data_IF_506910097290
#
_entry.id   IF_506910097290
#
_cell.length_a   1.000
_cell.length_b   1.000
_cell.length_c   1.000
_cell.angle_alpha   90.00
_cell.angle_beta   90.00
_cell.angle_gamma   90.00
#
_symmetry.space_group_name_H-M   'P 1'
#
loop_
_entity.id
_entity.type
_entity.pdbx_description
1 polymer ?
#
# COMPACT_ATOMS: atom_id res chain seq x y z
N UNK A 1 -25.24 -37.32 38.69
CA UNK A 1 -23.98 -36.71 37.50
C UNK A 1 -24.47 -35.99 36.48
N UNK A 2 -24.55 -34.89 36.49
CA UNK A 2 -24.77 -33.78 35.48
C UNK A 2 -23.27 -33.02 35.55
N UNK A 3 -22.71 -33.29 33.84
CA UNK A 3 -21.46 -32.64 33.72
C UNK A 3 -22.39 -30.98 33.22
N UNK A 4 -21.60 -30.20 33.91
CA UNK A 4 -21.46 -28.91 33.77
C UNK A 4 -19.94 -28.33 33.12
N UNK A 5 -20.38 -28.34 31.40
CA UNK A 5 -19.62 -27.67 30.60
C UNK A 5 -19.08 -26.18 31.18
N UNK A 6 -18.08 -25.79 31.57
CA UNK A 6 -17.26 -24.50 31.35
C UNK A 6 -16.98 -24.59 30.32
N UNK A 7 -18.22 -22.88 29.41
CA UNK A 7 -17.21 -22.36 28.07
C UNK A 7 -16.20 -21.43 28.86
N UNK A 8 -15.32 -21.87 28.47
CA UNK A 8 -13.71 -20.84 28.73
C UNK A 8 -14.31 -19.89 27.51
N UNK A 9 -14.76 -18.92 27.72
CA UNK A 9 -14.92 -17.25 26.75
C UNK A 9 -12.97 -17.09 26.96
N UNK A 10 -12.43 -17.37 25.81
CA UNK A 10 -11.21 -16.61 25.69
C UNK A 10 -11.65 -15.09 24.92
N UNK A 11 -11.29 -14.50 25.75
CA UNK A 11 -11.90 -12.93 25.38
C UNK A 11 -10.01 -12.83 24.70
N UNK A 12 -9.88 -13.08 22.97
CA UNK A 12 -8.89 -12.53 22.44
C UNK A 12 -9.00 -11.10 22.46
N UNK A 13 -7.87 -10.31 22.95
CA UNK A 13 -7.53 -8.82 23.27
C UNK A 13 -6.73 -8.42 21.96
N UNK A 14 -7.75 -8.32 20.64
CA UNK A 14 -7.06 -8.11 19.59
C UNK A 14 -6.27 -6.99 19.83
N UNK A 15 -4.66 -7.14 19.17
CA UNK A 15 -3.67 -5.91 19.46
C UNK A 15 -4.19 -4.86 18.79
N UNK A 16 -3.73 -3.84 19.77
CA UNK A 16 -3.76 -2.14 18.85
C UNK A 16 -3.69 -2.16 17.69
N UNK A 17 -3.94 -1.40 16.98
CA UNK A 17 -3.51 -1.33 15.55
C UNK A 17 -2.13 -0.45 15.23
N UNK A 18 -1.05 -1.15 15.16
CA UNK A 18 0.12 0.21 15.04
C UNK A 18 0.27 1.09 13.84
N UNK A 19 0.46 2.12 14.87
CA UNK A 19 1.04 3.19 13.82
C UNK A 19 1.95 3.43 12.62
N UNK A 20 2.03 4.32 11.11
CA UNK A 20 3.24 4.44 10.77
C UNK A 20 4.37 5.13 11.39
N UNK A 21 6.01 4.82 11.72
CA UNK A 21 6.67 4.68 12.51
C UNK A 21 7.49 6.28 11.53
N UNK A 22 6.57 7.05 11.48
CA UNK A 22 7.26 8.25 11.33
C UNK A 22 6.92 9.38 12.08
N UNK A 23 8.10 10.24 11.76
CA UNK A 23 7.75 11.72 12.59
C UNK A 23 6.70 12.38 12.51
N UNK A 24 5.94 12.83 13.04
CA UNK A 24 4.69 14.00 13.22
C UNK A 24 4.97 15.28 12.29
N UNK A 25 3.48 15.06 11.79
CA UNK A 25 3.86 15.84 10.88
C UNK A 25 4.18 17.60 11.33
N UNK A 26 5.41 18.36 10.79
CA UNK A 26 5.81 19.51 10.69
C UNK A 26 4.54 20.78 10.99
N UNK A 27 4.47 21.77 11.86
CA UNK A 27 3.35 22.68 11.82
C UNK A 27 3.36 23.46 10.75
N UNK A 28 4.77 23.84 10.24
CA UNK A 28 4.85 24.66 8.88
C UNK A 28 5.36 24.28 7.87
N UNK A 29 4.83 22.50 7.74
CA UNK A 29 4.82 21.85 6.67
C UNK A 29 3.68 22.46 5.49
N UNK A 30 3.91 22.30 3.95
CA UNK A 30 3.27 22.80 2.79
C UNK A 30 2.47 21.45 2.98
N UNK A 31 0.89 21.78 2.40
CA UNK A 31 -0.22 21.41 1.84
C UNK A 31 0.31 20.82 0.24
N UNK A 32 -0.66 19.63 0.40
CA UNK A 32 -0.38 18.29 -0.79
C UNK A 32 -0.11 19.11 -2.14
N UNK A 33 -1.35 20.26 -2.42
CA UNK A 33 -1.32 21.38 -3.35
C UNK A 33 -0.42 22.05 -3.89
N UNK A 34 0.01 22.52 -2.53
CA UNK A 34 1.11 23.56 -2.84
C UNK A 34 2.46 22.48 -3.29
N UNK A 35 2.87 21.81 -2.52
CA UNK A 35 3.66 20.68 -3.10
C UNK A 35 4.05 19.96 -4.25
N UNK A 36 2.66 19.64 -4.63
CA UNK A 36 2.67 19.58 -6.40
C UNK A 36 3.14 20.60 -7.25
N UNK A 37 2.56 21.88 -6.89
CA UNK A 37 2.90 23.45 -7.69
C UNK A 37 4.46 22.97 -8.15
N UNK A 38 5.36 22.74 -7.02
CA UNK A 38 6.67 22.68 -7.05
C UNK A 38 7.29 21.65 -7.92
N UNK A 39 6.71 20.47 -7.79
CA UNK A 39 6.77 19.81 -8.65
C UNK A 39 6.66 19.25 -10.29
N UNK A 40 5.68 20.72 -10.85
CA UNK A 40 5.62 20.61 -11.95
C UNK A 40 6.08 20.89 -13.14
N UNK A 41 7.58 21.31 -12.78
CA UNK A 41 8.39 21.75 -14.19
C UNK A 41 9.94 21.05 -13.70
N UNK A 42 10.31 20.48 -12.45
CA UNK A 42 11.18 19.50 -12.03
C UNK A 42 11.58 18.00 -12.89
N UNK A 43 13.22 17.91 -13.13
CA UNK A 43 13.16 16.42 -13.39
C UNK A 43 12.55 15.13 -12.55
N UNK A 44 12.28 14.57 -12.69
CA UNK A 44 11.87 13.38 -11.97
C UNK A 44 12.95 13.07 -10.96
N UNK A 45 13.85 13.01 -11.05
CA UNK A 45 14.83 12.57 -9.43
C UNK A 45 14.48 13.78 -8.67
N UNK A 46 14.73 14.89 -8.65
CA UNK A 46 14.85 15.87 -8.38
C UNK A 46 12.93 16.02 -7.53
N UNK A 47 11.69 15.59 -8.48
CA UNK A 47 10.68 14.72 -7.46
C UNK A 47 10.46 13.99 -6.46
N UNK A 48 11.43 13.00 -7.02
CA UNK A 48 11.39 11.84 -5.96
C UNK A 48 12.27 12.36 -4.37
N UNK A 49 13.13 13.10 -5.01
CA UNK A 49 14.54 13.47 -3.83
C UNK A 49 13.39 14.27 -3.10
N UNK A 50 12.53 15.73 -3.55
CA UNK A 50 11.49 16.50 -2.77
C UNK A 50 10.47 15.80 -1.82
N UNK A 51 9.93 14.50 -2.83
CA UNK A 51 8.47 13.63 -2.37
C UNK A 51 9.39 12.58 -0.90
N UNK A 52 10.19 12.12 -1.43
CA UNK A 52 11.13 11.59 -0.03
C UNK A 52 11.04 12.58 0.95
N UNK A 53 11.65 13.55 1.21
CA UNK A 53 12.17 14.40 2.29
C UNK A 53 11.07 14.78 2.85
N UNK A 54 9.64 15.28 2.20
CA UNK A 54 8.57 15.61 2.79
C UNK A 54 7.94 14.51 3.54
N UNK A 55 8.02 13.42 2.94
CA UNK A 55 7.00 12.19 3.68
C UNK A 55 7.76 11.53 5.29
N UNK A 56 8.96 11.73 4.44
CA UNK A 56 10.39 11.16 5.38
C UNK A 56 10.64 12.25 6.95
N UNK A 57 10.29 13.43 6.70
CA UNK A 57 10.01 14.66 7.75
C UNK A 57 8.54 14.62 7.99
N UNK A 58 7.52 14.06 8.03
CA UNK A 58 6.15 13.13 8.53
C UNK A 58 5.16 14.41 7.87
N UNK A 59 5.56 14.90 6.68
CA UNK A 59 4.47 15.54 6.03
C UNK A 59 3.63 14.77 5.26
N UNK A 60 2.95 14.17 5.77
CA UNK A 60 2.06 13.03 5.74
C UNK A 60 0.52 13.29 6.14
N UNK A 61 -0.91 13.06 5.51
CA UNK A 61 -2.19 13.46 6.14
C UNK A 61 -2.17 12.16 7.31
N UNK A 62 -2.56 12.28 8.93
CA UNK A 62 -2.64 12.10 9.78
C UNK A 62 -3.33 10.67 9.96
N UNK A 63 -4.54 10.77 9.09
CA UNK A 63 -5.51 9.59 8.57
C UNK A 63 -4.89 8.11 7.87
N UNK A 64 -3.38 8.14 7.04
CA UNK A 64 -3.01 7.13 6.72
C UNK A 64 -2.04 7.17 7.65
N UNK A 65 -1.75 7.56 8.61
CA UNK A 65 -0.77 6.72 9.89
C UNK A 65 -1.78 5.49 10.90
N UNK A 66 -3.11 5.55 10.59
CA UNK A 66 -3.72 4.97 11.76
C UNK A 66 -4.50 3.67 10.50
N UNK A 67 -3.51 3.29 10.39
CA UNK A 67 -3.39 1.35 10.02
C UNK A 67 -5.27 0.60 10.39
N UNK A 68 -5.34 0.04 8.94
CA UNK A 68 -6.08 -0.79 9.01
C UNK A 68 -5.95 -2.41 9.35
N UNK A 69 -6.35 -3.18 9.76
CA UNK A 69 -6.01 -4.88 9.89
C UNK A 69 -7.08 -5.00 8.59
N UNK A 70 -6.01 -6.02 7.83
CA UNK A 70 -6.89 -6.89 6.86
C UNK A 70 -6.42 -8.43 7.24
N UNK A 71 -7.51 -8.97 7.23
CA UNK A 71 -7.58 -10.57 7.47
C UNK A 71 -6.60 -11.04 6.44
N UNK A 72 -6.00 -12.16 6.81
CA UNK A 72 -5.76 -12.79 5.51
C UNK A 72 -5.91 -14.59 5.75
N UNK A 73 -5.52 -15.59 4.80
CA UNK A 73 -5.73 -16.77 5.36
C UNK A 73 -5.34 -17.36 4.46
N UNK A 74 -4.84 -18.99 4.30
CA UNK A 74 -3.99 -19.98 3.65
C UNK A 74 -4.24 -21.50 4.31
N UNK A 75 -4.94 -22.51 2.95
CA UNK A 75 -4.25 -23.93 3.49
C UNK A 75 -2.86 -24.35 3.27
N UNK A 76 -2.09 -24.87 4.79
CA UNK A 76 -0.73 -25.37 4.09
C UNK A 76 -0.81 -26.38 4.92
N UNK A 77 -0.03 -27.85 4.43
CA UNK A 77 0.20 -28.35 4.88
C UNK A 77 -0.88 -29.51 5.42
N UNK A 78 -2.21 -29.09 5.34
CA UNK A 78 -3.67 -29.93 5.52
C UNK A 78 -3.91 -29.00 7.08
N UNK A 79 -3.43 -27.56 7.21
CA UNK A 79 -3.91 -26.83 8.26
C UNK A 79 -3.86 -25.57 8.09
N UNK A 80 -5.35 -25.12 8.07
CA UNK A 80 -5.84 -23.24 7.99
C UNK A 80 -4.94 -22.41 8.84
N UNK A 81 -4.69 -21.40 7.98
CA UNK A 81 -3.71 -20.84 8.79
C UNK A 81 -4.35 -18.93 8.75
N UNK A 82 -4.46 -18.25 9.73
CA UNK A 82 -5.08 -17.22 9.32
C UNK A 82 -4.10 -16.23 9.81
N UNK A 83 -4.03 -15.17 9.74
CA UNK A 83 -2.93 -13.65 10.40
C UNK A 83 -4.16 -12.52 9.53
N UNK A 84 -3.38 -11.04 10.38
CA UNK A 84 -3.95 -9.95 10.09
C UNK A 84 -2.43 -9.15 9.69
N UNK A 85 -3.25 -8.60 8.61
CA UNK A 85 -1.67 -7.66 8.46
C UNK A 85 -2.46 -6.15 8.41
N UNK A 86 -1.72 -5.01 8.75
CA UNK A 86 -2.08 -3.49 8.53
C UNK A 86 -1.86 -3.12 7.90
N UNK A 87 -2.28 -2.15 7.16
CA UNK A 87 -2.31 -1.55 6.08
C UNK A 87 -2.60 -0.06 5.92
N UNK A 88 -1.75 0.54 5.00
CA UNK A 88 -2.28 2.04 5.07
C UNK A 88 -3.94 2.52 4.41
N UNK A 89 -4.99 3.30 4.74
CA UNK A 89 -6.18 2.88 4.56
C UNK A 89 -6.45 3.38 3.01
N UNK A 90 -5.37 4.33 2.26
CA UNK A 90 -5.45 5.17 1.41
C UNK A 90 -3.86 4.95 0.69
N UNK A 91 -3.21 5.26 -0.40
CA UNK A 91 -2.14 5.04 -1.09
C UNK A 91 -1.43 6.38 -0.38
N UNK A 92 -0.48 6.13 -0.65
CA UNK A 92 1.11 7.48 0.25
C UNK A 92 0.78 8.55 -0.35
N UNK A 93 0.45 9.68 0.25
CA UNK A 93 0.11 11.30 0.36
C UNK A 93 1.19 11.95 0.82
N UNK A 94 1.17 13.40 0.12
CA UNK A 94 1.55 14.58 0.99
C UNK A 94 0.61 15.32 0.91
N UNK A 95 1.18 16.19 2.47
CA UNK A 95 0.04 16.87 2.61
C UNK A 95 -0.43 16.55 4.12
N UNK A 96 -1.67 17.63 4.77
CA UNK A 96 -2.48 17.21 5.29
C UNK A 96 -3.74 16.89 5.53
N UNK A 97 -4.53 16.39 6.44
CA UNK A 97 -6.25 16.06 6.19
C UNK A 97 -7.02 16.41 5.31
N UNK A 98 -6.53 17.86 4.84
CA UNK A 98 -7.55 18.87 4.67
C UNK A 98 -6.74 19.17 3.17
N UNK A 99 -5.78 18.88 3.39
CA UNK A 99 -5.51 19.05 1.24
C UNK A 99 -3.59 18.39 1.35
N UNK A 100 -4.27 17.02 0.82
CA UNK A 100 -3.36 15.94 0.22
C UNK A 100 -3.62 16.08 -1.31
N UNK A 101 -2.32 15.15 -2.01
CA UNK A 101 -2.01 14.69 -2.81
C UNK A 101 -1.54 12.74 -3.13
N UNK A 102 -2.03 12.25 -3.87
CA UNK A 102 -1.64 11.07 -3.83
C UNK A 102 -0.51 11.05 -4.55
N UNK A 103 0.74 10.36 -4.22
CA UNK A 103 1.97 10.78 -4.94
C UNK A 103 2.88 8.98 -5.38
N UNK A 104 2.42 8.84 -6.68
CA UNK A 104 3.16 8.12 -7.24
C UNK A 104 4.51 8.53 -7.40
N UNK A 105 5.23 7.63 -6.94
CA UNK A 105 6.88 7.52 -6.94
C UNK A 105 7.44 5.98 -7.54
N UNK A 106 9.45 6.28 -7.30
CA UNK A 106 9.74 4.76 -7.56
C UNK A 106 9.65 3.86 -6.62
N UNK A 107 9.81 2.66 -7.31
CA UNK A 107 9.34 1.67 -5.95
C UNK A 107 11.17 1.99 -5.49
N UNK A 108 11.96 2.53 -6.07
CA UNK A 108 13.23 2.87 -4.62
C UNK A 108 13.04 3.72 -3.90
N UNK A 109 12.43 4.40 -4.20
CA UNK A 109 11.81 5.77 -3.18
C UNK A 109 10.92 5.24 -2.43
N UNK A 110 9.98 4.48 -2.52
CA UNK A 110 8.77 4.12 -1.81
C UNK A 110 9.06 2.79 -0.77
N UNK A 111 10.06 2.25 -1.24
CA UNK A 111 11.32 1.15 -0.01
C UNK A 111 11.99 1.97 0.85
N UNK A 112 12.73 3.02 0.29
CA UNK A 112 13.00 3.83 1.15
C UNK A 112 12.14 4.76 2.36
N UNK A 113 11.04 5.08 2.01
CA UNK A 113 10.20 5.34 2.88
C UNK A 113 9.51 4.39 3.91
N UNK A 114 9.34 3.19 2.75
CA UNK A 114 8.97 1.86 3.68
C UNK A 114 9.86 1.92 4.77
N UNK A 115 10.83 1.34 4.45
CA UNK A 115 12.55 0.96 5.55
C UNK A 115 12.13 2.29 6.85
N UNK A 116 11.60 3.77 6.84
CA UNK A 116 11.47 4.44 7.55
C UNK A 116 10.40 4.41 8.26
N UNK A 117 9.60 4.07 7.92
CA UNK A 117 7.75 3.70 8.64
C UNK A 117 7.76 2.45 9.43
N UNK A 118 9.14 1.41 9.08
CA UNK A 118 8.87 -0.09 9.81
C UNK A 118 7.95 -0.55 8.99
N UNK A 119 7.73 -0.86 7.74
CA UNK A 119 7.09 -0.96 7.01
C UNK A 119 7.14 -1.60 5.55
N UNK A 120 6.61 -2.03 5.19
CA UNK A 120 7.25 -2.98 3.80
C UNK A 120 5.79 -2.68 2.25
N UNK A 121 6.12 -3.16 1.23
CA UNK A 121 5.42 -2.84 0.25
C UNK A 121 4.48 -4.18 0.20
N UNK A 122 3.14 -4.14 -0.55
CA UNK A 122 2.57 -5.33 -0.67
C UNK A 122 2.87 -5.94 -1.46
N UNK A 123 2.81 -7.64 -1.69
CA UNK A 123 2.75 -8.66 -2.97
C UNK A 123 1.30 -9.02 -3.05
N UNK A 124 1.54 -9.15 -4.37
CA UNK A 124 -0.32 -9.64 -5.48
C UNK A 124 -1.00 -9.75 -4.50
N UNK A 125 -0.99 -10.64 -3.66
CA UNK A 125 -1.88 -11.43 -2.56
C UNK A 125 -2.54 -10.63 -1.61
N UNK A 126 -1.40 -9.81 -1.01
CA UNK A 126 -2.09 -8.45 -0.49
C UNK A 126 -2.60 -7.76 -0.53
N UNK A 127 -2.34 -6.87 -1.96
CA UNK A 127 -3.07 -6.26 -2.55
C UNK A 127 -4.85 -6.66 -2.83
N UNK A 128 -5.08 -7.37 -3.51
CA UNK A 128 -6.01 -8.98 -3.65
C UNK A 128 -7.03 -8.46 -1.93
N UNK A 129 -6.40 -9.36 -1.14
CA UNK A 129 -7.07 -9.56 -0.01
C UNK A 129 -7.77 -7.91 1.26
N UNK A 130 -6.62 -6.61 0.19
CA UNK A 130 -6.76 -5.22 0.62
C UNK A 130 -8.03 -4.52 0.11
N UNK A 131 -8.20 -4.88 -1.31
CA UNK A 131 -9.60 -5.03 -2.04
C UNK A 131 -10.51 -5.54 -1.73
N UNK A 132 -11.01 -6.75 -1.23
CA UNK A 132 -11.60 -7.44 -1.00
C UNK A 132 -12.46 -6.93 0.63
N UNK A 133 -11.22 -6.14 1.56
CA UNK A 133 -11.84 -5.34 2.80
C UNK A 133 -12.02 -4.17 2.96
N UNK A 134 -11.96 -3.45 1.53
CA UNK A 134 -11.76 -2.16 0.80
C UNK A 134 -13.71 -1.73 1.14
N UNK A 135 -13.65 -0.53 1.81
CA UNK A 135 -15.01 -0.14 1.61
C UNK A 135 -15.09 1.72 1.65
N UNK A 136 -14.72 2.17 0.56
CA UNK A 136 -15.86 1.88 -1.06
C UNK A 136 -14.46 0.66 -1.87
N UNK A 137 -14.44 0.31 -2.46
CA UNK A 137 -14.19 -0.51 -4.06
C UNK A 137 -14.65 0.76 -4.41
N UNK A 138 -13.57 1.47 -5.06
CA UNK A 138 -13.37 2.58 -6.06
C UNK A 138 -13.08 2.18 -7.50
N UNK A 139 -13.89 2.92 -8.57
CA UNK A 139 -13.54 2.87 -9.69
C UNK A 139 -12.09 3.26 -10.28
N UNK A 140 -11.44 2.13 -11.22
CA UNK A 140 -10.71 2.65 -11.92
C UNK A 140 -10.80 4.02 -13.10
N UNK A 141 -10.46 4.94 -12.85
CA UNK A 141 -10.17 6.12 -14.10
C UNK A 141 -9.01 6.05 -14.77
N UNK A 142 -9.35 5.74 -16.28
CA UNK A 142 -7.86 5.26 -16.67
C UNK A 142 -7.44 6.99 -17.25
N UNK A 143 -6.20 7.64 -17.46
CA UNK A 143 -5.74 8.87 -18.38
C UNK A 143 -4.92 7.49 -19.68
N UNK A 144 -5.82 8.16 -20.81
CA UNK A 144 -5.14 7.35 -22.18
C UNK A 144 -3.30 7.94 -22.47
N UNK A 145 -2.54 7.75 -22.59
CA UNK A 145 -1.43 8.15 -23.27
C UNK A 145 -1.49 8.31 -24.36
N UNK A 146 -2.28 8.71 -25.34
CA UNK A 146 -2.59 9.53 -26.57
C UNK A 146 -3.45 11.20 -26.22
N UNK A 147 -4.12 11.20 -25.15
CA UNK A 147 -4.37 12.40 -24.71
C UNK A 147 -3.55 12.92 -23.53
N UNK A 148 -2.97 12.03 -22.23
CA UNK A 148 -2.32 12.54 -21.64
C UNK A 148 -0.79 12.51 -21.56
N UNK A 149 0.08 13.36 -20.86
CA UNK A 149 1.32 12.96 -20.12
C UNK A 149 1.42 12.28 -19.36
N UNK A 150 1.03 10.70 -19.19
CA UNK A 150 1.46 10.13 -18.50
C UNK A 150 1.64 10.14 -16.89
N UNK A 151 2.82 10.29 -17.10
CA UNK A 151 4.29 10.55 -16.02
C UNK A 151 4.24 11.85 -15.38
N UNK A 152 3.10 12.78 -16.04
CA UNK A 152 3.88 14.36 -15.77
C UNK A 152 2.92 14.17 -14.32
N UNK A 153 3.41 15.21 -13.58
CA UNK A 153 2.73 15.73 -12.05
C UNK A 153 1.39 16.26 -12.25
N UNK A 154 1.41 17.03 -13.34
CA UNK A 154 -0.29 17.55 -13.99
C UNK A 154 -1.52 16.02 -13.80
N UNK A 155 -1.15 15.64 -14.52
CA UNK A 155 -1.51 14.61 -14.61
C UNK A 155 -1.90 13.39 -13.58
N UNK A 156 -1.01 13.28 -12.60
CA UNK A 156 -0.90 12.84 -10.70
C UNK A 156 -2.36 13.63 -10.23
N UNK A 157 -2.24 15.33 -10.23
CA UNK A 157 -2.96 16.20 -9.85
C UNK A 157 -4.34 15.76 -10.26
N UNK A 158 -4.43 15.40 -11.24
CA UNK A 158 -5.80 15.34 -12.27
C UNK A 158 -6.25 13.63 -12.05
N UNK A 159 -5.54 13.15 -11.55
CA UNK A 159 -5.97 11.61 -11.20
C UNK A 159 -6.36 11.82 -9.93
N UNK A 160 -5.75 12.58 -8.74
CA UNK A 160 -6.14 12.23 -7.53
C UNK A 160 -7.51 13.09 -7.43
N UNK A 161 -7.70 14.16 -7.78
CA UNK A 161 -9.13 14.59 -7.64
C UNK A 161 -9.68 13.97 -8.06
N UNK A 162 -9.61 13.18 -9.29
CA UNK A 162 -10.54 12.14 -9.94
C UNK A 162 -11.13 11.30 -9.14
N UNK A 163 -10.56 11.06 -8.42
CA UNK A 163 -10.23 9.84 -6.97
C UNK A 163 -11.07 10.22 -6.10
N UNK A 164 -10.83 11.34 -5.38
CA UNK A 164 -11.90 12.19 -4.52
C UNK A 164 -12.69 12.58 -5.04
N UNK A 165 -13.48 13.31 -5.69
CA UNK A 165 -14.51 13.22 -6.39
C UNK A 165 -15.59 11.99 -6.36
N UNK A 166 -14.94 10.86 -6.63
CA UNK A 166 -15.21 9.49 -6.46
C UNK A 166 -16.05 8.68 -5.16
N UNK A 167 -14.81 9.02 -3.91
CA UNK A 167 -14.78 9.06 -2.63
C UNK A 167 -15.88 9.69 -1.96
N UNK A 168 -15.90 11.60 -2.53
CA UNK A 168 -17.10 11.80 -1.70
C UNK A 168 -18.01 11.92 -1.99
N UNK A 169 -18.78 11.37 -3.55
CA UNK A 169 -19.64 10.66 -4.27
C UNK A 169 -20.38 9.63 -3.45
N UNK A 170 -19.33 8.81 -2.37
CA UNK A 170 -19.83 7.42 -1.95
C UNK A 170 -20.19 7.80 -0.43
N UNK A 171 -19.94 8.84 0.16
CA UNK A 171 -19.89 9.48 1.24
C UNK A 171 -18.79 9.24 2.37
N UNK A 172 -17.31 8.19 1.65
CA UNK A 172 -16.51 7.71 2.49
C UNK A 172 -15.93 8.80 2.80
N UNK A 173 -15.81 8.73 4.36
CA UNK A 173 -14.79 9.65 5.12
C UNK A 173 -12.72 9.59 4.67
N UNK A 174 -12.26 10.77 4.65
CA UNK A 174 -10.79 9.99 4.56
C UNK A 174 -10.37 9.59 5.73
N UNK A 175 -9.61 8.42 5.24
CA UNK A 175 -8.77 7.64 6.24
C UNK A 175 -9.92 6.13 5.99
N UNK A 176 -11.27 6.05 5.29
CA UNK A 176 -11.51 4.81 4.89
C UNK A 176 -10.91 3.95 4.21
N UNK A 177 -10.52 2.75 4.60
CA UNK A 177 -9.68 1.82 3.31
C UNK A 177 -10.70 1.44 2.60
N UNK A 178 -9.72 1.84 1.26
CA UNK A 178 -10.11 2.52 0.08
C UNK A 178 -9.28 1.69 -1.26
N UNK A 179 -10.14 0.64 -2.18
CA UNK A 179 -8.71 0.37 -3.12
C UNK A 179 -9.51 0.03 -4.41
N UNK A 180 -8.79 -0.10 -5.41
CA UNK A 180 -9.24 -0.46 -6.92
C UNK A 180 -8.85 0.60 -7.84
N UNK A 181 -8.66 1.97 -7.24
CA UNK A 181 -8.27 3.19 -7.56
C UNK A 181 -6.51 3.44 -8.42
N UNK A 182 -5.59 2.64 -8.13
CA UNK A 182 -4.20 2.28 -8.85
C UNK A 182 -3.68 0.82 -8.88
N UNK A 183 -2.91 0.89 -9.83
CA UNK A 183 -2.03 -0.03 -9.63
C UNK A 183 -1.05 -0.11 -8.35
N UNK A 184 -0.94 -1.13 -7.36
CA UNK A 184 0.18 -1.13 -6.53
C UNK A 184 1.28 -1.60 -6.99
N UNK A 185 2.14 -0.40 -6.12
CA UNK A 185 3.75 -1.23 -6.68
C UNK A 185 3.82 -1.84 -5.82
N UNK A 186 4.29 -3.86 -6.11
CA UNK A 186 3.93 -4.52 -5.60
C UNK A 186 5.37 -5.12 -5.26
N UNK A 187 5.47 -5.97 -4.25
CA UNK A 187 6.95 -7.47 -4.02
C UNK A 187 6.34 -8.29 -5.19
N UNK A 188 7.29 -8.90 -5.85
CA UNK A 188 7.08 -10.08 -6.42
C UNK A 188 8.27 -11.31 -6.31
N UNK A 189 8.26 -12.33 -6.36
CA UNK A 189 9.25 -13.35 -6.34
C UNK A 189 10.23 -13.45 -7.40
N UNK A 190 10.19 -12.73 -8.48
CA UNK A 190 10.85 -12.11 -9.11
C UNK A 190 12.03 -10.53 -9.36
N UNK A 191 11.31 -10.55 -8.62
CA UNK A 191 11.89 -9.14 -8.38
C UNK A 191 13.84 -9.21 -7.87
N UNK A 192 14.33 -9.81 -7.24
CA UNK A 192 15.68 -10.64 -6.75
C UNK A 192 16.65 -10.43 -8.13
N UNK A 193 15.78 -11.16 -9.24
CA UNK A 193 16.48 -11.62 -10.37
C UNK A 193 16.05 -10.90 -11.62
N UNK A 194 15.46 -9.34 -11.52
CA UNK A 194 14.82 -8.40 -11.88
C UNK A 194 14.95 -7.33 -11.45
N UNK A 195 16.21 -6.60 -10.58
CA UNK A 195 16.15 -5.78 -9.77
C UNK A 195 15.88 -4.10 -9.98
N UNK A 196 16.30 -4.57 -11.88
CA UNK A 196 16.27 -3.02 -12.61
C UNK A 196 14.32 -2.96 -12.65
N UNK A 197 13.55 -3.36 -12.89
CA UNK A 197 12.56 -3.83 -12.91
C UNK A 197 11.65 -3.10 -11.91
N UNK A 198 10.30 -2.52 -12.21
CA UNK A 198 9.22 -2.51 -11.33
C UNK A 198 8.06 -3.17 -11.52
N UNK A 199 7.48 -3.65 -10.51
CA UNK A 199 6.23 -4.48 -10.56
C UNK A 199 5.24 -3.98 -9.75
N UNK A 200 4.37 -3.99 -10.66
CA UNK A 200 2.78 -3.70 -10.45
C UNK A 200 1.99 -4.66 -10.78
N UNK A 201 0.72 -4.11 -10.13
CA UNK A 201 -0.49 -5.08 -9.97
C UNK A 201 -1.56 -4.50 -9.46
N UNK A 202 -2.99 -4.83 -9.90
CA UNK A 202 -4.19 -4.31 -9.15
C UNK A 202 -5.02 -3.26 -10.32
N UNK A 203 -5.82 -2.23 -10.07
CA UNK A 203 -7.01 -1.82 -10.45
C UNK A 203 -7.56 -2.80 -10.75
N UNK A 204 -8.59 -2.82 -9.79
CA UNK A 204 -10.10 -3.87 -10.17
C UNK A 204 -11.09 -3.53 -10.47
N UNK A 205 -11.70 -4.29 -11.28
CA UNK A 205 -12.78 -4.10 -11.52
C UNK A 205 -13.94 -4.47 -10.11
N UNK A 206 -15.25 -3.58 -10.44
CA UNK A 206 -15.66 -3.91 -8.56
C UNK A 206 -16.17 -5.31 -8.92
N UNK A 207 -16.19 -6.22 -9.42
CA UNK A 207 -15.84 -7.90 -9.56
C UNK A 207 -14.89 -8.17 -8.60
N UNK A 208 -13.43 -7.44 -8.05
CA UNK A 208 -12.73 -8.26 -7.97
C UNK A 208 -11.10 -8.19 -8.78
N UNK A 209 -11.48 -8.71 -9.76
CA UNK A 209 -10.94 -9.04 -11.01
C UNK A 209 -10.19 -8.10 -11.25
N UNK A 210 -8.20 -8.31 -11.31
CA UNK A 210 -7.83 -7.38 -11.80
C UNK A 210 -7.44 -7.04 -12.75
N UNK A 211 -7.58 -5.28 -13.67
CA UNK A 211 -7.27 -5.06 -14.70
C UNK A 211 -5.91 -4.55 -15.51
N UNK A 212 -5.08 -4.97 -14.22
CA UNK A 212 -3.40 -5.00 -14.22
C UNK A 212 -2.96 -5.76 -13.59
N UNK A 213 -2.97 -7.15 -14.94
CA UNK A 213 -2.25 -8.71 -14.22
C UNK A 213 -0.95 -7.99 -13.39
N UNK A 214 0.03 -9.49 -12.50
CA UNK A 214 1.54 -8.73 -12.38
C UNK A 214 2.18 -8.97 -13.56
N UNK A 215 2.81 -7.41 -13.54
CA UNK A 215 3.79 -7.02 -14.78
C UNK A 215 4.79 -6.16 -14.00
N UNK A 216 5.67 -6.72 -14.62
CA UNK A 216 7.57 -6.62 -14.51
C UNK A 216 8.26 -6.23 -15.35
N UNK A 217 7.83 -5.38 -16.63
CA UNK A 217 8.36 -5.31 -17.61
C UNK A 217 8.92 -4.01 -17.96
N UNK A 218 7.89 -2.88 -17.01
CA UNK A 218 8.57 -1.63 -16.50
C UNK A 218 10.14 -1.08 -16.19
N UNK A 219 10.96 -0.77 -16.76
CA UNK A 219 11.94 -0.35 -15.49
C UNK A 219 11.90 0.55 -14.60
N UNK A 220 12.59 0.30 -13.67
CA UNK A 220 12.39 0.49 -12.23
C UNK A 220 12.23 2.51 -11.81
N UNK A 221 12.65 2.70 -12.97
CA UNK A 221 12.47 4.39 -12.81
C UNK A 221 10.90 5.22 -13.60
N UNK A 222 10.36 4.22 -14.23
CA UNK A 222 9.11 4.13 -14.85
C UNK A 222 7.67 4.34 -13.30
N UNK A 223 7.11 5.54 -13.41
CA UNK A 223 5.92 6.00 -12.45
C UNK A 223 5.39 6.82 -13.83
N UNK A 224 4.17 6.20 -13.80
CA UNK A 224 2.88 6.96 -13.81
C UNK A 224 2.13 7.35 -13.07
N UNK A 225 1.17 7.85 -13.09
CA UNK A 225 0.01 8.07 -12.84
C UNK A 225 -1.04 7.21 -11.81
N UNK A 226 -0.95 5.80 -12.46
CA UNK A 226 -1.98 5.08 -12.13
C UNK A 226 -1.05 4.00 -10.94
N UNK A 227 0.17 4.32 -10.71
CA UNK A 227 0.72 4.14 -9.80
C UNK A 227 0.86 4.05 -8.56
N UNK A 228 0.24 3.44 -7.44
CA UNK A 228 0.02 3.25 -6.04
C UNK A 228 1.33 3.13 -5.30
N UNK A 229 1.17 3.66 -4.03
CA UNK A 229 2.27 3.33 -3.43
C UNK A 229 1.25 3.26 -1.79
N UNK A 230 1.13 1.83 -1.76
CA UNK A 230 0.44 1.40 -0.34
C UNK A 230 1.74 0.62 0.90
N UNK A 231 1.72 1.16 2.07
CA UNK A 231 2.31 0.63 2.84
C UNK A 231 1.46 -0.91 3.94
N UNK A 232 2.17 -1.46 4.15
CA UNK A 232 1.41 -2.77 4.86
C UNK A 232 2.87 -2.29 6.08
N UNK A 233 2.40 -2.56 7.37
CA UNK A 233 3.11 -2.62 8.90
C UNK A 233 4.00 -3.57 8.30
N UNK A 234 5.49 -3.98 9.01
CA UNK A 234 6.51 -5.01 8.96
C UNK A 234 5.79 -5.80 9.85
N UNK A 235 5.67 -5.63 10.87
CA UNK A 235 4.66 -6.69 12.01
C UNK A 235 3.15 -7.20 11.37
N UNK A 236 3.29 -8.49 12.10
CA UNK A 236 1.60 -8.81 11.90
C UNK A 236 1.03 -9.95 12.55
N UNK A 237 0.25 -10.36 12.59
CA UNK A 237 -0.43 -11.47 13.78
C UNK A 237 -0.73 -13.19 12.59
N UNK A 238 -0.18 -13.98 12.65
CA UNK A 238 -0.19 -15.41 12.69
C UNK A 238 -0.93 -15.88 13.87
N UNK A 239 -1.94 -16.84 13.52
CA UNK A 239 -2.35 -17.74 14.40
C UNK A 239 -2.86 -17.41 15.76
N UNK A 240 -2.89 -15.94 16.02
CA UNK A 240 -3.20 -15.12 17.41
C UNK A 240 -1.46 -15.34 17.60
N UNK A 241 -0.06 -15.22 17.16
CA UNK A 241 0.84 -15.17 17.54
C UNK A 241 1.63 -14.12 16.98
N UNK A 242 2.40 -13.19 17.84
CA UNK A 242 2.75 -11.76 16.82
C UNK A 242 3.63 -12.80 15.77
N UNK A 243 4.69 -11.69 14.43
CA UNK A 243 5.24 -12.58 13.72
C UNK A 243 5.87 -10.87 12.60
N UNK A 244 6.54 -11.22 11.59
CA UNK A 244 6.81 -10.32 10.87
C UNK A 244 6.38 -10.55 9.41
N UNK A 245 5.90 -9.53 8.54
CA UNK A 245 5.62 -9.94 7.21
C UNK A 245 6.66 -10.62 6.30
N UNK A 246 8.12 -9.74 6.53
CA UNK A 246 9.24 -10.59 6.35
C UNK A 246 9.58 -12.00 6.13
N UNK A 247 9.34 -12.54 7.80
CA UNK A 247 9.87 -13.75 8.04
C UNK A 247 8.86 -14.56 7.22
N UNK A 248 7.12 -13.90 7.38
CA UNK A 248 5.96 -15.21 6.48
C UNK A 248 6.24 -15.30 5.09
N UNK A 249 7.12 -13.84 4.49
CA UNK A 249 6.61 -14.03 2.96
C UNK A 249 8.31 -15.11 3.05
N UNK A 250 9.49 -14.97 3.65
CA UNK A 250 10.66 -16.04 4.03
C UNK A 250 10.13 -18.02 3.98
N UNK A 251 8.98 -18.13 4.63
CA UNK A 251 8.68 -19.07 5.08
C UNK A 251 7.74 -20.06 4.03
N UNK A 252 8.07 -21.18 3.27
CA UNK A 252 7.53 -21.91 2.37
C UNK A 252 6.44 -22.65 2.92
N UNK A 253 6.12 -22.53 4.39
CA UNK A 253 5.00 -22.94 4.91
C UNK A 253 3.94 -22.53 5.34
N UNK A 254 4.60 -21.13 5.08
CA UNK A 254 3.40 -20.04 5.66
C UNK A 254 3.79 -18.73 4.71
N UNK A 255 4.13 -18.53 3.34
CA UNK A 255 4.28 -17.58 2.67
C UNK A 255 2.64 -17.57 2.15
N UNK A 256 2.03 -19.03 1.72
CA UNK A 256 1.06 -19.07 1.52
C UNK A 256 -0.35 -17.56 1.84
N UNK A 257 0.32 -17.34 3.17
CA UNK A 257 -0.46 -16.31 3.52
C UNK A 257 -0.42 -15.30 3.00
N UNK A 258 0.65 -14.83 2.71
CA UNK A 258 0.70 -13.29 1.94
C UNK A 258 1.59 -13.26 0.30
N UNK A 259 1.99 -14.28 -0.27
CA UNK A 259 2.40 -14.80 -1.68
C UNK A 259 1.12 -15.80 -2.35
N UNK A 260 1.28 -15.73 -3.77
CA UNK A 260 0.56 -16.60 -4.35
C UNK A 260 2.04 -17.23 -5.64
N UNK A 261 3.04 -16.59 -5.09
CA UNK A 261 4.24 -17.05 -5.82
C UNK A 261 4.81 -17.44 -5.53
N UNK A 262 5.11 -18.19 -3.97
CA UNK A 262 5.23 -18.87 -3.35
C UNK A 262 6.48 -17.87 -2.43
N UNK A 263 7.38 -18.54 -1.92
CA UNK A 263 8.63 -17.94 -0.94
C UNK A 263 9.42 -16.65 -1.89
N UNK A 264 8.93 -15.48 -0.45
CA UNK A 264 9.86 -14.06 -1.09
C UNK A 264 11.05 -13.86 -0.44
N UNK A 265 11.73 -14.84 -0.20
CA UNK A 265 12.87 -14.38 1.04
C UNK A 265 13.66 -13.10 1.02
N UNK A 266 13.63 -12.51 0.22
CA UNK A 266 14.69 -10.75 0.14
C UNK A 266 13.45 -9.71 -0.35
N UNK A 267 11.85 -9.16 0.40
CA UNK A 267 10.64 -8.84 0.08
C UNK A 267 10.82 -7.63 -0.14
N UNK A 268 12.20 -7.23 -0.99
CA UNK A 268 12.11 -5.66 -0.79
C UNK A 268 13.10 -4.98 -2.38
N UNK A 269 12.13 -3.82 -2.76
CA UNK A 269 13.68 -3.62 -3.95
C UNK A 269 14.83 -2.64 -3.46
N UNK A 270 15.99 -3.22 -4.17
CA UNK A 270 17.24 -2.28 -4.06
C UNK A 270 17.04 -0.49 -3.57
N UNK A 271 17.55 -0.83 -2.76
CA UNK A 271 18.05 1.23 -2.25
C UNK A 271 19.47 0.89 -2.57
N UNK A 272 20.22 2.15 -2.72
CA UNK A 272 21.67 2.89 -2.83
C UNK A 272 21.58 3.15 -1.48
#
# INVERSE_FOLDING_TARGET
MRLSAVLALISSTAAAAPTLDLPPRPDDAPGGSAIMLTLLDVSREVREERLLREISQGNMPDFLRRLVPVAVSCEASGEHHTGTIWVTPDYLSVGSDDDFIRTPMMPTTAQRIADLASATLPTRRMVDAIWSAADPQLQPQPFTPEVYEIQSPRVFLASHWAIEAQRVRTGAPPGALVAGIKKDVVLAAGLAARPDRVFIFGWHHPSGEPIQPLYGDHVNWWVDYSHGIRLVAGEMEVDGEPATVAEILADPALCGLLSDEGPIPAPRYPVE
#
